data_IF_787801365007
#
_entry.id   IF_787801365007
#
_cell.length_a   1.000
_cell.length_b   1.000
_cell.length_c   1.000
_cell.angle_alpha   90.00
_cell.angle_beta   90.00
_cell.angle_gamma   90.00
#
_symmetry.space_group_name_H-M   'P 1'
#
loop_
_entity.id
_entity.type
_entity.pdbx_description
1 polymer ?
#
# COMPACT_ATOMS: atom_id res chain seq x y z
N UNK A 1 -15.71 13.22 -15.19
CA UNK A 1 -16.15 13.26 -14.21
C UNK A 1 -14.84 13.60 -13.08
N UNK A 2 -15.61 14.15 -12.48
CA UNK A 2 -14.36 14.91 -11.50
C UNK A 2 -14.02 14.14 -10.35
N UNK A 3 -14.70 13.49 -9.78
CA UNK A 3 -14.24 12.47 -8.73
C UNK A 3 -15.40 11.45 -8.33
N UNK A 4 -15.07 10.37 -7.93
CA UNK A 4 -16.01 9.50 -7.85
C UNK A 4 -15.83 7.69 -7.51
N UNK A 5 -16.65 6.90 -6.99
CA UNK A 5 -16.28 5.65 -6.87
C UNK A 5 -17.64 4.99 -7.35
N UNK A 6 -16.90 3.53 -7.88
CA UNK A 6 -18.53 3.06 -8.42
C UNK A 6 -17.73 1.39 -7.98
N UNK A 7 -18.89 0.89 -7.44
CA UNK A 7 -19.03 -0.12 -6.51
C UNK A 7 -19.63 -1.62 -7.72
N UNK A 8 -19.30 -2.31 -8.31
CA UNK A 8 -19.52 -3.60 -8.96
C UNK A 8 -20.06 -4.83 -8.24
N UNK A 9 -20.75 -4.24 -7.26
CA UNK A 9 -21.58 -5.24 -6.57
C UNK A 9 -20.85 -6.46 -5.97
N UNK A 10 -19.89 -6.39 -6.10
CA UNK A 10 -18.96 -7.88 -4.81
C UNK A 10 -18.46 -6.77 -3.43
N UNK A 11 -18.98 -5.88 -3.28
CA UNK A 11 -18.14 -4.85 -1.78
C UNK A 11 -17.17 -4.87 -2.04
N UNK A 12 -15.96 -5.61 -2.93
CA UNK A 12 -14.24 -5.75 -2.85
C UNK A 12 -13.49 -4.90 -4.26
N UNK A 13 -14.47 -5.04 -5.24
CA UNK A 13 -13.70 -4.43 -5.90
C UNK A 13 -14.55 -2.83 -6.58
N UNK A 14 -13.73 -1.35 -6.80
CA UNK A 14 -14.34 -0.61 -7.26
C UNK A 14 -13.51 -0.08 -8.42
N UNK A 15 -14.11 0.71 -8.98
CA UNK A 15 -13.56 2.00 -10.11
C UNK A 15 -13.43 3.25 -9.71
N UNK A 16 -11.93 3.70 -9.03
CA UNK A 16 -12.04 5.15 -8.62
C UNK A 16 -12.33 6.02 -10.23
N UNK A 17 -12.77 6.95 -10.15
CA UNK A 17 -12.83 7.98 -10.50
C UNK A 17 -12.07 9.02 -10.38
N UNK A 18 -10.79 9.42 -11.06
CA UNK A 18 -9.94 10.78 -10.55
C UNK A 18 -9.51 11.14 -11.86
N UNK A 19 -10.60 12.52 -11.44
CA UNK A 19 -10.49 13.28 -13.27
C UNK A 19 -10.35 12.37 -14.32
N UNK A 20 -9.20 12.78 -15.43
CA UNK A 20 -9.10 11.40 -16.57
C UNK A 20 -9.12 10.29 -15.86
N UNK A 21 -8.45 9.68 -15.00
CA UNK A 21 -7.76 8.29 -14.46
C UNK A 21 -9.01 7.52 -14.04
N UNK A 22 -9.12 5.87 -14.20
CA UNK A 22 -9.73 5.18 -13.76
C UNK A 22 -8.90 4.38 -13.01
N UNK A 23 -8.61 4.60 -11.64
CA UNK A 23 -8.06 3.47 -10.80
C UNK A 23 -8.76 1.98 -10.38
N UNK A 24 -8.43 0.96 -10.62
CA UNK A 24 -9.51 -0.20 -10.42
C UNK A 24 -8.67 -0.93 -8.94
N UNK A 25 -9.55 -0.63 -7.99
CA UNK A 25 -9.24 -0.63 -6.12
C UNK A 25 -10.01 -2.28 -6.32
N UNK A 26 -9.31 -2.93 -5.49
CA UNK A 26 -9.60 -4.07 -4.72
C UNK A 26 -9.10 -3.71 -3.04
N UNK A 27 -10.38 -4.09 -2.70
CA UNK A 27 -10.41 -3.90 -0.91
C UNK A 27 -10.69 -5.53 -0.34
N UNK A 28 -10.07 -5.82 0.79
CA UNK A 28 -10.20 -7.45 0.94
C UNK A 28 -9.17 -7.73 2.52
N UNK A 29 -9.82 -8.28 3.18
CA UNK A 29 -9.13 -9.36 4.26
C UNK A 29 -8.30 -10.62 3.50
N UNK A 30 -9.13 -11.04 2.73
CA UNK A 30 -8.62 -12.72 2.28
C UNK A 30 -6.94 -12.50 1.72
N UNK A 31 -6.28 -13.48 2.44
CA UNK A 31 -4.59 -13.54 2.11
C UNK A 31 -4.34 -14.02 0.41
N UNK A 32 -5.43 -15.09 -0.07
CA UNK A 32 -5.37 -15.22 -1.39
C UNK A 32 -5.99 -13.90 -2.58
N UNK A 33 -6.82 -13.38 -2.26
CA UNK A 33 -7.08 -12.62 -3.04
C UNK A 33 -5.75 -11.48 -2.96
N UNK A 34 -5.21 -11.30 -2.23
CA UNK A 34 -3.70 -10.28 -1.98
C UNK A 34 -2.67 -10.80 -2.76
N UNK A 35 -2.74 -12.51 -2.48
CA UNK A 35 -1.30 -13.13 -3.56
C UNK A 35 -1.78 -12.94 -4.82
N UNK A 36 -3.12 -13.40 -5.42
CA UNK A 36 -3.62 -12.99 -6.86
C UNK A 36 -3.36 -11.91 -7.63
N UNK A 37 -3.96 -10.80 -6.16
CA UNK A 37 -3.83 -9.62 -6.94
C UNK A 37 -1.94 -8.72 -7.61
N UNK A 38 -1.38 -9.37 -6.88
CA UNK A 38 0.36 -9.05 -6.37
C UNK A 38 0.77 -9.99 -7.80
N UNK A 39 0.49 -10.69 -7.82
CA UNK A 39 0.85 -11.92 -9.43
C UNK A 39 0.67 -11.37 -10.65
N UNK A 40 -0.79 -10.91 -10.77
CA UNK A 40 -1.56 -10.10 -11.37
C UNK A 40 -0.88 -8.52 -12.39
N UNK A 41 -0.80 -8.06 -10.94
CA UNK A 41 -0.07 -7.07 -11.01
C UNK A 41 1.38 -7.07 -11.35
N UNK A 42 2.17 -7.56 -10.86
CA UNK A 42 3.75 -8.31 -11.79
C UNK A 42 3.50 -8.55 -13.13
N UNK A 43 2.57 -9.81 -13.59
CA UNK A 43 2.35 -10.05 -14.99
C UNK A 43 2.09 -9.18 -15.84
N UNK A 44 0.92 -7.87 -15.68
CA UNK A 44 0.98 -7.34 -16.51
C UNK A 44 1.94 -6.13 -16.60
N UNK A 45 3.07 -6.03 -15.72
CA UNK A 45 4.15 -4.92 -15.72
C UNK A 45 5.44 -5.48 -16.07
N UNK A 46 5.29 -6.74 -16.43
CA UNK A 46 6.58 -7.51 -16.54
C UNK A 46 7.71 -7.28 -17.38
N UNK A 47 7.08 -6.04 -18.31
CA UNK A 47 8.43 -5.38 -19.00
C UNK A 47 9.21 -4.45 -17.61
N UNK A 48 8.63 -3.82 -16.42
CA UNK A 48 9.50 -3.07 -15.62
C UNK A 48 9.34 -3.38 -14.45
N UNK A 49 9.68 -4.69 -14.35
CA UNK A 49 9.93 -5.34 -12.89
C UNK A 49 10.94 -5.23 -12.08
N UNK A 50 12.40 -4.72 -12.91
CA UNK A 50 13.22 -4.51 -12.54
C UNK A 50 13.22 -3.26 -11.85
N UNK A 51 12.10 -2.31 -11.89
CA UNK A 51 11.72 -0.59 -12.00
C UNK A 51 10.76 -0.47 -11.51
N UNK A 52 10.22 -1.58 -10.90
CA UNK A 52 8.55 -1.06 -10.50
C UNK A 52 8.48 0.24 -9.31
N UNK A 53 7.36 1.21 -9.57
CA UNK A 53 7.03 2.24 -8.58
C UNK A 53 5.84 1.23 -7.92
N UNK A 54 6.09 1.90 -6.92
CA UNK A 54 4.80 0.96 -5.83
C UNK A 54 4.41 2.29 -4.87
N UNK A 55 2.84 2.67 -5.02
CA UNK A 55 2.38 3.75 -3.79
C UNK A 55 2.22 3.07 -3.19
N UNK A 56 2.70 2.96 -1.30
CA UNK A 56 2.37 2.60 -0.37
C UNK A 56 1.84 3.33 0.57
N UNK A 57 1.21 3.29 1.47
CA UNK A 57 0.36 3.78 2.22
C UNK A 57 -0.02 2.93 3.42
N UNK A 58 -0.48 3.31 4.63
CA UNK A 58 -0.61 2.09 5.63
C UNK A 58 -1.97 3.32 6.59
N UNK A 59 -2.81 2.38 6.71
CA UNK A 59 -3.52 3.41 8.31
C UNK A 59 -4.06 2.98 9.26
N UNK A 60 -3.92 3.31 10.67
CA UNK A 60 -4.23 2.78 11.87
C UNK A 60 -5.10 3.73 12.96
N UNK A 61 -5.67 2.94 14.12
CA UNK A 61 -6.23 4.10 15.08
C UNK A 61 -5.41 4.97 15.75
N UNK A 62 -5.47 5.78 16.30
CA UNK A 62 -4.11 6.53 17.07
C UNK A 62 -4.60 6.30 18.47
N UNK A 63 -3.48 5.83 19.41
CA UNK A 63 -3.86 5.52 20.75
C UNK A 63 -2.78 6.85 21.52
N UNK A 64 -3.83 7.50 22.72
CA UNK A 64 -3.15 7.99 23.89
C UNK A 64 -2.26 7.59 24.15
N UNK A 65 -2.30 6.73 24.32
CA UNK A 65 -1.62 5.95 25.75
C UNK A 65 0.11 5.66 25.46
N UNK A 66 0.60 5.97 25.94
CA UNK A 66 1.97 5.77 26.10
C UNK A 66 2.59 4.38 25.84
N UNK A 67 1.42 3.09 26.22
CA UNK A 67 1.70 1.60 26.60
C UNK A 67 1.20 1.16 25.77
N UNK A 68 0.05 1.61 25.03
CA UNK A 68 -0.37 0.89 24.42
C UNK A 68 -0.62 1.39 22.45
N UNK A 69 0.49 0.56 21.75
CA UNK A 69 0.03 1.24 20.27
C UNK A 69 -0.69 0.05 19.60
N UNK A 70 -1.77 0.94 18.97
CA UNK A 70 -2.56 0.23 17.97
C UNK A 70 -1.63 -0.56 16.79
N UNK A 71 -1.83 -1.28 16.29
CA UNK A 71 -1.30 -2.23 14.87
C UNK A 71 -1.73 -1.52 13.39
N UNK A 72 -1.22 -1.49 12.73
CA UNK A 72 -1.62 -1.35 11.16
C UNK A 72 -2.77 -1.83 10.81
N UNK A 73 -4.28 -0.68 10.64
CA UNK A 73 -5.27 -1.47 10.07
C UNK A 73 -5.57 -1.87 8.91
N UNK A 74 -4.85 -0.98 7.81
CA UNK A 74 -4.87 -1.36 6.46
C UNK A 74 -3.84 -0.97 6.01
N UNK A 75 -3.04 -1.95 5.01
CA UNK A 75 -2.01 -1.73 3.95
C UNK A 75 -2.96 -1.74 2.71
N UNK A 76 -1.94 -0.06 1.71
CA UNK A 76 -2.86 0.29 1.06
C UNK A 76 -1.66 0.20 -0.49
N UNK A 77 -1.30 -0.48 -1.65
CA UNK A 77 -0.38 -0.85 -2.43
C UNK A 77 -1.42 -0.04 -3.97
N UNK A 78 0.13 0.20 -4.56
CA UNK A 78 -0.34 0.72 -6.09
C UNK A 78 0.20 0.29 -6.57
N UNK A 79 -0.05 -0.05 -8.26
CA UNK A 79 0.68 0.07 -8.99
C UNK A 79 0.17 0.36 -10.61
N UNK A 80 0.74 1.52 -10.85
CA UNK A 80 -0.27 2.46 -11.88
C UNK A 80 -1.62 2.85 -11.40
N UNK A 81 -2.61 1.65 -12.08
CA UNK A 81 -3.94 2.31 -12.40
C UNK A 81 -4.78 1.44 -11.33
N UNK A 82 -3.84 0.57 -10.55
CA UNK A 82 -4.43 -0.86 -9.76
C UNK A 82 -4.02 -0.44 -8.46
N UNK A 83 -4.82 -0.46 -7.24
CA UNK A 83 -4.58 -0.75 -6.05
C UNK A 83 -5.63 -1.63 -5.29
N UNK A 84 -5.04 -2.18 -4.11
CA UNK A 84 -5.13 -2.84 -2.98
C UNK A 84 -4.85 -2.28 -2.08
N UNK A 85 -6.42 -2.49 -0.93
CA UNK A 85 -6.46 -1.76 0.34
C UNK A 85 -6.94 -3.57 1.16
N UNK A 86 -5.85 -3.46 1.72
CA UNK A 86 -5.43 -5.01 2.47
C UNK A 86 -6.21 -4.68 3.46
N UNK A 87 -6.61 -5.03 4.39
CA UNK A 87 -7.25 -4.95 5.86
C UNK A 87 -6.83 -5.86 6.71
N UNK A 88 -5.49 -5.89 6.66
CA UNK A 88 -4.49 -6.78 7.33
C UNK A 88 -4.85 -7.18 9.21
N UNK A 89 -5.52 -6.20 9.85
CA UNK A 89 -5.98 -6.40 11.51
C UNK A 89 -6.94 -7.06 10.91
N UNK A 90 -7.93 -6.95 9.94
CA UNK A 90 -9.10 -8.30 9.79
C UNK A 90 -8.58 -9.33 9.74
N UNK A 91 -7.94 -9.57 8.52
CA UNK A 91 -6.88 -10.88 8.19
C UNK A 91 -6.66 -11.09 9.38
N UNK A 92 -5.72 -10.63 9.99
CA UNK A 92 -4.81 -11.35 11.50
C UNK A 92 -5.78 -11.83 12.18
N UNK A 93 -7.42 -10.99 12.68
CA UNK A 93 -7.93 -11.71 13.49
C UNK A 93 -9.05 -12.97 13.12
N UNK A 94 -8.85 -13.29 11.55
CA UNK A 94 -9.69 -14.51 11.19
C UNK A 94 -8.73 -15.90 10.69
N UNK A 95 -7.88 -15.11 10.34
CA UNK A 95 -6.67 -16.34 10.14
C UNK A 95 -5.53 -16.78 11.17
N UNK A 96 -5.17 -17.96 11.13
CA UNK A 96 -3.83 -17.57 12.10
C UNK A 96 -2.49 -17.35 11.72
N UNK A 97 -1.41 -17.35 12.40
CA UNK A 97 -0.72 -16.74 12.36
C UNK A 97 -0.09 -16.68 11.13
N UNK A 98 0.58 -17.93 10.61
CA UNK A 98 1.03 -18.20 9.23
C UNK A 98 0.36 -17.85 8.41
N UNK A 99 -1.10 -17.80 8.07
CA UNK A 99 -1.86 -17.49 7.30
C UNK A 99 -2.31 -16.22 6.75
N UNK A 100 -2.34 -15.41 7.96
CA UNK A 100 -3.13 -13.83 7.82
C UNK A 100 -1.96 -13.10 6.65
N UNK A 101 -0.29 -13.27 6.64
CA UNK A 101 0.27 -12.39 5.80
C UNK A 101 1.02 -13.61 5.06
N UNK A 102 0.06 -13.23 3.49
CA UNK A 102 1.36 -14.64 2.20
C UNK A 102 2.41 -14.01 1.75
N UNK A 103 3.32 -15.20 1.49
CA UNK A 103 4.86 -15.02 1.36
C UNK A 103 4.76 -14.44 -0.21
N UNK A 104 4.23 -14.01 -0.94
CA UNK A 104 3.96 -13.45 -2.23
C UNK A 104 3.78 -11.72 -1.62
N UNK A 105 3.16 -11.49 -0.39
CA UNK A 105 3.68 -10.03 -0.31
C UNK A 105 4.74 -9.63 0.40
N UNK A 106 5.22 -10.71 1.65
CA UNK A 106 6.36 -10.56 1.56
C UNK A 106 7.67 -10.19 0.77
N UNK A 107 7.90 -10.84 -0.25
CA UNK A 107 8.05 -11.32 -1.14
C UNK A 107 8.27 -10.23 -1.89
N UNK A 108 7.24 -9.81 -2.06
CA UNK A 108 6.96 -8.27 -3.46
C UNK A 108 7.43 -6.82 -2.42
N UNK A 109 7.50 -7.09 -1.08
CA UNK A 109 7.55 -5.49 -0.20
C UNK A 109 9.13 -5.71 -0.33
N UNK A 110 9.98 -7.03 -0.12
CA UNK A 110 11.55 -7.14 0.16
C UNK A 110 11.95 -7.52 -1.23
N UNK A 111 11.10 -7.09 -2.03
CA UNK A 111 12.12 -6.41 -3.81
C UNK A 111 13.19 -5.45 -3.73
N UNK A 112 14.59 -5.48 -4.00
CA UNK A 112 15.15 -4.62 -3.52
C UNK A 112 15.38 -3.52 -4.73
N UNK A 113 14.66 -3.94 -6.41
CA UNK A 113 14.76 -3.45 -7.51
C UNK A 113 13.48 -2.44 -7.46
N UNK A 114 12.59 -2.63 -6.38
CA UNK A 114 11.40 -1.70 -6.70
C UNK A 114 11.15 -0.26 -5.96
N UNK A 115 10.73 0.43 -6.05
CA UNK A 115 10.91 1.93 -5.58
C UNK A 115 9.43 2.18 -4.81
N UNK A 116 9.47 2.35 -3.32
CA UNK A 116 8.40 2.24 -2.92
C UNK A 116 7.80 4.15 -2.48
N UNK A 117 6.90 4.50 -2.85
CA UNK A 117 6.55 5.75 -2.82
C UNK A 117 5.26 6.63 -1.76
N UNK A 118 5.51 7.34 -1.33
CA UNK A 118 4.69 7.84 -0.45
C UNK A 118 4.67 9.19 0.77
N UNK A 119 3.98 9.47 1.14
CA UNK A 119 4.06 11.04 1.66
C UNK A 119 4.16 10.00 3.44
N UNK A 120 5.29 11.12 3.96
CA UNK A 120 5.83 10.57 5.21
C UNK A 120 6.02 8.74 5.72
N UNK A 121 6.03 7.92 4.19
CA UNK A 121 6.61 6.79 4.03
C UNK A 121 7.51 5.96 5.25
N UNK A 122 8.02 6.50 5.89
CA UNK A 122 9.32 6.42 6.18
C UNK A 122 8.54 5.94 7.77
N UNK A 123 7.41 6.51 8.35
CA UNK A 123 7.35 6.10 9.16
C UNK A 123 6.20 4.78 8.80
N UNK A 124 5.49 4.39 7.85
CA UNK A 124 4.36 3.61 7.65
C UNK A 124 5.27 2.38 7.86
N UNK A 125 6.82 2.22 6.80
CA UNK A 125 7.90 1.10 6.80
C UNK A 125 7.87 1.16 7.82
N UNK A 126 8.46 1.81 8.59
CA UNK A 126 8.66 1.59 9.99
C UNK A 126 7.90 0.92 10.81
N UNK A 127 6.84 1.34 10.72
CA UNK A 127 5.28 0.45 11.66
C UNK A 127 5.31 -1.10 11.08
N UNK A 128 4.71 -0.94 9.61
CA UNK A 128 4.79 -2.10 8.64
C UNK A 128 5.75 -3.46 9.25
N UNK A 129 7.06 -3.01 9.55
CA UNK A 129 8.14 -3.65 10.17
C UNK A 129 7.69 -4.29 11.72
N UNK A 130 7.68 -3.34 12.80
CA UNK A 130 7.12 -3.51 13.68
C UNK A 130 5.82 -4.20 14.12
N UNK A 131 4.95 -3.77 13.61
CA UNK A 131 3.54 -4.78 13.90
C UNK A 131 3.61 -5.94 13.15
N UNK A 132 4.32 -6.25 12.14
CA UNK A 132 4.08 -7.58 11.43
C UNK A 132 4.88 -8.01 10.93
N UNK A 133 6.27 -7.53 10.81
CA UNK A 133 7.54 -8.00 10.30
C UNK A 133 7.76 -8.11 8.75
N UNK A 134 7.03 -7.11 8.26
CA UNK A 134 7.15 -6.69 7.22
C UNK A 134 8.11 -5.59 6.49
N UNK A 135 9.07 -6.72 5.85
CA UNK A 135 10.02 -5.69 5.54
C UNK A 135 9.95 -4.63 4.04
N UNK A 136 10.43 -3.75 3.82
CA UNK A 136 10.00 -2.53 2.19
C UNK A 136 11.53 -3.17 2.40
N UNK A 137 12.27 -3.47 1.31
CA UNK A 137 13.73 -3.29 1.27
C UNK A 137 14.14 -2.70 0.06
N UNK A 138 13.47 -2.66 -0.80
CA UNK A 138 13.44 -1.06 -1.77
C UNK A 138 13.83 0.25 -1.79
N UNK A 139 13.98 1.22 -2.77
CA UNK A 139 14.13 1.80 -2.35
C UNK A 139 13.08 2.88 -1.92
N UNK A 140 13.12 3.71 -0.73
CA UNK A 140 12.06 4.49 -0.24
C UNK A 140 12.10 5.82 -0.63
N UNK A 141 11.10 6.43 -1.62
CA UNK A 141 11.07 7.66 -1.66
C UNK A 141 9.45 8.39 -1.20
N UNK A 142 10.06 9.45 -0.14
CA UNK A 142 8.92 10.66 0.43
C UNK A 142 8.78 11.72 -0.96
N UNK A 143 7.35 11.46 -0.96
CA UNK A 143 7.43 12.50 -2.27
C UNK A 143 6.68 13.79 -1.62
N UNK A 144 6.99 14.03 -0.43
CA UNK A 144 7.63 15.69 0.32
C UNK A 144 8.55 16.10 -0.31
N UNK A 145 9.44 15.19 -0.40
CA UNK A 145 11.01 16.19 -0.30
C UNK A 145 11.07 15.94 -1.82
N UNK A 146 10.24 15.34 -2.89
CA UNK A 146 10.62 15.66 -4.29
C UNK A 146 10.09 16.69 -4.92
N UNK A 147 8.39 16.82 -4.13
CA UNK A 147 7.87 17.87 -4.55
C UNK A 147 8.17 19.46 -3.90
N UNK A 148 8.92 19.64 -2.76
CA UNK A 148 9.26 20.72 -2.89
C UNK A 148 10.94 20.62 -3.60
N UNK A 149 11.43 20.20 -4.09
CA UNK A 149 12.36 20.13 -4.71
C UNK A 149 12.07 20.86 -6.15
N UNK A 150 10.71 19.88 -6.89
CA UNK A 150 10.06 20.12 -8.10
C UNK A 150 9.77 21.90 -8.40
N UNK A 151 8.70 22.26 -6.91
CA UNK A 151 7.99 23.13 -7.00
C UNK A 151 8.64 24.41 -6.73
N UNK A 152 10.18 24.21 -6.25
CA UNK A 152 11.03 25.36 -5.33
C UNK A 152 9.98 25.95 -3.77
N UNK A 153 8.52 24.70 -3.54
CA UNK A 153 8.35 25.22 -2.28
C UNK A 153 8.92 24.53 -0.93
N UNK A 154 9.99 24.81 0.33
CA UNK A 154 10.67 24.45 0.88
C UNK A 154 9.02 23.91 1.91
N UNK A 155 8.28 24.74 1.81
CA UNK A 155 7.13 24.26 2.84
C UNK A 155 6.74 23.02 3.06
N UNK A 156 6.57 22.31 1.18
CA UNK A 156 5.86 21.20 1.02
C UNK A 156 6.74 20.10 1.78
N UNK A 157 8.00 20.43 2.58
CA UNK A 157 8.50 19.36 3.23
C UNK A 157 8.23 18.38 4.35
N UNK A 158 7.47 19.21 4.89
CA UNK A 158 6.22 18.86 6.34
C UNK A 158 4.56 18.60 5.76
N UNK A 159 5.02 18.79 4.46
CA UNK A 159 3.48 18.91 4.64
C UNK A 159 2.88 16.99 5.03
#
# INVERSE_FOLDING_TARGET
>A
MDIGIVDHDSHDFYDIYFYSDRINTMVTHDPSQVSRWLSHTQRIHRHRLNNLIVGLDVEWRPSFSKYHRNPVATLQLCVGRRCIVFQILRCSREYNEDEFIPEDLRDFLAKEDYTFVGVGIQNDVQKLEGDYGLEVSGRIVDLRRLAAGEYDRKELRNA
#
